data_IF_567379852448
#
_entry.id   IF_567379852448
#
_cell.length_a   1.000
_cell.length_b   1.000
_cell.length_c   1.000
_cell.angle_alpha   90.00
_cell.angle_beta   90.00
_cell.angle_gamma   90.00
#
_symmetry.space_group_name_H-M   'P 1'
#
loop_
_entity.id
_entity.type
_entity.pdbx_description
1 polymer ?
#
# COMPACT_ATOMS: atom_id res chain seq x y z
N UNK A 1 -40.49 -1.09 74.93
CA UNK A 1 -40.89 -2.43 74.50
C UNK A 1 -40.74 -2.64 73.01
N UNK A 2 -39.32 -2.70 72.16
CA UNK A 2 -39.52 -3.26 71.06
C UNK A 2 -38.10 -3.90 71.14
N UNK A 3 -38.56 -5.31 70.39
CA UNK A 3 -37.34 -6.53 70.66
C UNK A 3 -36.33 -6.61 69.40
N UNK A 4 -35.24 -6.33 70.16
CA UNK A 4 -34.13 -6.69 69.32
C UNK A 4 -33.99 -7.85 68.79
N UNK A 5 -34.36 -7.74 67.33
CA UNK A 5 -33.84 -9.38 66.68
C UNK A 5 -32.59 -8.93 66.31
N UNK A 6 -31.63 -10.12 66.63
CA UNK A 6 -30.21 -10.20 66.22
C UNK A 6 -30.50 -11.25 65.44
N UNK A 7 -29.47 -10.57 64.31
CA UNK A 7 -29.60 -11.62 63.07
C UNK A 7 -28.17 -12.38 63.35
N UNK A 8 -28.30 -13.07 63.49
CA UNK A 8 -26.67 -14.43 63.60
C UNK A 8 -26.63 -14.69 62.55
N UNK A 9 -26.35 -14.18 61.07
CA UNK A 9 -25.80 -14.82 60.45
C UNK A 9 -25.13 -13.27 59.74
N UNK A 10 -23.83 -13.02 59.99
CA UNK A 10 -22.95 -11.63 59.35
C UNK A 10 -22.10 -12.33 57.99
N UNK A 11 -23.24 -11.79 57.15
CA UNK A 11 -22.66 -12.15 56.00
C UNK A 11 -22.25 -10.73 55.58
N UNK A 12 -20.35 -10.80 55.61
CA UNK A 12 -19.70 -9.51 55.37
C UNK A 12 -19.48 -10.12 53.89
N UNK A 13 -20.54 -8.83 53.07
CA UNK A 13 -20.13 -8.78 51.53
C UNK A 13 -19.34 -8.43 51.22
N UNK A 14 -18.73 -9.44 50.35
CA UNK A 14 -17.43 -9.21 49.63
C UNK A 14 -17.58 -8.04 48.99
N UNK A 15 -16.29 -7.28 48.70
CA UNK A 15 -16.20 -6.62 48.25
C UNK A 15 -16.41 -6.41 46.97
N UNK A 16 -17.43 -5.99 46.57
CA UNK A 16 -17.88 -6.20 44.96
C UNK A 16 -16.40 -6.33 44.40
N UNK A 17 -15.77 -6.34 43.34
CA UNK A 17 -14.41 -6.76 42.50
C UNK A 17 -15.23 -5.30 41.40
N UNK A 18 -14.62 -4.38 40.69
CA UNK A 18 -14.54 -3.39 39.80
C UNK A 18 -15.18 -4.33 39.06
N UNK A 19 -16.56 -4.58 37.95
CA UNK A 19 -16.31 -5.18 36.99
C UNK A 19 -15.49 -4.60 35.80
N UNK A 20 -14.22 -5.13 35.56
CA UNK A 20 -13.36 -4.43 34.38
C UNK A 20 -13.90 -4.43 33.35
N UNK A 21 -14.91 -3.22 32.76
CA UNK A 21 -15.51 -2.94 31.89
C UNK A 21 -14.61 -3.62 30.65
N UNK A 22 -15.11 -4.61 29.57
CA UNK A 22 -14.16 -4.72 28.68
C UNK A 22 -14.15 -3.56 28.13
N UNK A 23 -13.05 -2.99 27.28
CA UNK A 23 -12.62 -2.19 26.13
C UNK A 23 -13.56 -2.20 25.12
N UNK A 24 -13.89 -0.72 25.60
CA UNK A 24 -15.24 -0.61 24.26
C UNK A 24 -14.65 -0.61 23.11
N UNK A 25 -14.93 -1.92 21.86
CA UNK A 25 -15.04 -1.81 20.31
C UNK A 25 -14.14 -0.70 19.78
N UNK A 26 -14.88 0.60 20.11
CA UNK A 26 -14.59 1.78 18.89
C UNK A 26 -13.25 2.76 20.21
N UNK A 27 -12.80 2.46 20.98
CA UNK A 27 -11.95 3.08 21.77
C UNK A 27 -10.42 1.88 21.95
N UNK A 28 -9.15 2.36 22.02
CA UNK A 28 -8.10 1.62 22.60
C UNK A 28 -7.99 1.85 24.32
N UNK A 29 -7.71 1.21 25.26
CA UNK A 29 -7.70 0.90 26.19
C UNK A 29 -7.48 2.00 26.95
N UNK A 30 -6.46 2.26 26.56
CA UNK A 30 -5.77 3.80 27.03
C UNK A 30 -6.71 5.08 26.47
N UNK A 31 -8.10 5.24 25.55
CA UNK A 31 -8.40 6.11 25.17
C UNK A 31 -7.92 6.87 24.18
N UNK A 32 -6.72 6.96 24.16
CA UNK A 32 -5.77 7.59 22.87
C UNK A 32 -6.04 7.58 21.69
N UNK A 33 -7.07 5.96 20.95
CA UNK A 33 -6.85 6.23 19.82
C UNK A 33 -8.34 5.49 19.38
N UNK A 34 -9.46 6.61 18.44
CA UNK A 34 -10.42 6.01 17.97
C UNK A 34 -10.57 5.00 17.00
N UNK A 35 -11.18 3.87 17.11
CA UNK A 35 -11.80 2.87 16.24
C UNK A 35 -12.76 2.96 15.31
N UNK A 36 -12.74 3.27 14.14
CA UNK A 36 -13.48 3.19 13.13
C UNK A 36 -13.73 1.91 12.11
N UNK A 37 -14.63 1.26 11.69
CA UNK A 37 -14.89 0.40 11.40
C UNK A 37 -15.29 0.30 9.66
N UNK A 38 -14.90 -0.53 8.69
CA UNK A 38 -15.92 -0.68 7.03
C UNK A 38 -15.68 -1.78 6.42
N UNK A 39 -17.23 -2.10 6.29
CA UNK A 39 -17.25 -3.32 5.74
C UNK A 39 -16.66 -3.63 4.63
N UNK A 40 -16.23 -2.57 3.78
CA UNK A 40 -15.48 -2.91 2.36
C UNK A 40 -14.03 -3.28 2.58
N UNK A 41 -13.63 -3.38 3.72
CA UNK A 41 -12.10 -3.49 4.04
C UNK A 41 -12.24 -5.22 4.88
N UNK A 42 -11.04 -5.52 4.31
CA UNK A 42 -10.69 -7.18 3.94
C UNK A 42 -9.05 -7.40 4.88
N UNK A 43 -8.47 -6.93 4.05
CA UNK A 43 -6.85 -7.23 4.84
C UNK A 43 -6.11 -6.09 4.64
N UNK A 44 -6.63 -4.83 5.16
CA UNK A 44 -5.81 -3.52 5.67
C UNK A 44 -6.43 -2.27 6.56
N UNK A 45 -5.48 -1.79 7.14
CA UNK A 45 -5.65 -0.86 8.13
C UNK A 45 -5.30 0.73 7.52
N UNK A 46 -6.27 1.77 8.17
CA UNK A 46 -5.37 3.14 7.56
C UNK A 46 -5.43 4.19 9.14
N UNK A 47 -4.43 5.08 8.94
CA UNK A 47 -4.86 6.13 10.43
C UNK A 47 -4.96 7.54 9.41
N UNK A 48 -6.11 8.28 10.07
CA UNK A 48 -5.93 9.19 10.05
C UNK A 48 -6.03 10.34 11.12
N UNK A 49 -5.36 11.91 10.90
CA UNK A 49 -5.34 12.56 12.38
C UNK A 49 -3.95 12.31 12.44
N UNK A 50 -3.17 13.00 13.33
CA UNK A 50 -2.23 13.47 13.78
C UNK A 50 -1.82 14.26 14.86
N UNK A 51 -1.11 14.53 15.60
CA UNK A 51 -0.10 15.12 16.57
C UNK A 51 -1.26 16.17 16.95
N UNK A 52 -1.02 17.35 16.00
CA UNK A 52 -1.49 18.36 15.75
C UNK A 52 -3.21 18.79 15.78
N UNK A 53 -4.01 17.74 15.48
CA UNK A 53 -5.70 17.57 15.50
C UNK A 53 -6.37 16.55 16.59
N UNK A 54 -5.59 15.98 17.26
CA UNK A 54 -6.10 15.26 18.73
C UNK A 54 -6.14 13.75 18.66
N UNK A 55 -6.68 13.02 19.11
CA UNK A 55 -6.40 11.45 18.85
C UNK A 55 -6.28 10.89 17.07
N UNK A 56 -5.24 9.75 17.06
CA UNK A 56 -5.74 9.19 15.96
C UNK A 56 -6.59 8.74 15.79
N UNK A 57 -7.13 8.50 14.74
CA UNK A 57 -8.53 7.46 13.79
C UNK A 57 -8.06 6.41 13.32
N UNK A 58 -8.23 5.39 13.88
CA UNK A 58 -8.03 3.71 12.59
C UNK A 58 -8.87 3.43 12.20
N UNK A 59 -9.29 3.31 10.54
CA UNK A 59 -9.89 2.89 10.14
C UNK A 59 -9.33 1.21 10.11
N UNK A 60 -10.21 -0.05 10.52
CA UNK A 60 -10.19 -0.79 10.58
C UNK A 60 -11.48 -1.80 9.81
N UNK A 61 -11.07 -2.95 9.24
CA UNK A 61 -12.30 -3.57 8.60
C UNK A 61 -13.27 -4.51 10.01
N UNK A 62 -14.31 -4.15 9.68
CA UNK A 62 -15.89 -4.85 9.92
C UNK A 62 -16.03 -5.71 10.76
N UNK A 63 -15.16 -6.66 10.55
CA UNK A 63 -15.21 -8.28 11.02
C UNK A 63 -14.15 -7.99 12.97
N UNK A 64 -13.26 -6.83 12.72
CA UNK A 64 -12.13 -6.47 13.68
C UNK A 64 -12.97 -6.05 14.96
N UNK A 65 -14.57 -5.63 14.31
CA UNK A 65 -15.13 -5.02 16.12
C UNK A 65 -15.73 -6.07 17.35
N UNK A 66 -15.51 -7.67 16.68
CA UNK A 66 -15.61 -8.47 17.61
C UNK A 66 -14.93 -8.60 18.74
N UNK A 67 -15.26 -9.21 19.66
CA UNK A 67 -14.28 -9.04 20.91
C UNK A 67 -12.84 -9.64 20.57
N UNK A 68 -12.89 -10.94 20.37
CA UNK A 68 -11.89 -11.69 19.86
C UNK A 68 -10.24 -10.90 19.80
N UNK A 69 -10.87 -10.01 18.56
CA UNK A 69 -9.41 -9.03 17.54
C UNK A 69 -9.38 -7.97 19.07
N UNK A 70 -9.82 -7.78 20.51
CA UNK A 70 -9.23 -6.90 21.22
C UNK A 70 -7.49 -6.69 21.10
N UNK A 71 -6.78 -7.80 21.21
CA UNK A 71 -5.71 -7.42 21.27
C UNK A 71 -5.08 -7.38 19.95
N UNK A 72 -5.35 -7.57 18.66
CA UNK A 72 -5.20 -6.90 17.15
C UNK A 72 -5.44 -5.65 17.55
N UNK A 73 -6.56 -5.21 18.17
CA UNK A 73 -7.00 -3.75 18.04
C UNK A 73 -5.92 -3.18 18.93
N UNK A 74 -5.75 -3.18 19.75
CA UNK A 74 -4.19 -2.79 20.83
C UNK A 74 -2.93 -2.36 19.62
N UNK A 75 -2.72 -3.44 19.16
CA UNK A 75 -1.76 -3.76 18.05
C UNK A 75 -2.17 -2.39 17.29
N UNK A 76 -2.73 -2.50 16.76
CA UNK A 76 -3.41 -1.70 15.67
C UNK A 76 -3.41 0.36 16.06
N UNK A 77 -3.66 0.23 17.44
CA UNK A 77 -3.52 1.32 18.13
C UNK A 77 -2.11 2.02 18.65
N UNK A 78 -1.43 0.96 18.72
CA UNK A 78 0.30 1.24 19.17
C UNK A 78 0.61 1.19 17.48
N UNK A 79 0.40 1.39 16.76
CA UNK A 79 1.14 1.34 15.67
C UNK A 79 0.48 2.92 15.01
N UNK A 80 -0.41 2.91 15.31
CA UNK A 80 -1.41 4.89 14.96
C UNK A 80 -0.71 5.57 16.06
N UNK A 81 -0.28 5.43 16.55
CA UNK A 81 1.07 6.26 17.25
C UNK A 81 1.85 6.21 16.90
N UNK A 82 2.48 5.62 16.23
CA UNK A 82 3.87 5.67 15.58
C UNK A 82 3.44 6.41 14.15
N UNK A 83 2.28 5.64 13.34
CA UNK A 83 2.19 6.17 12.28
C UNK A 83 2.32 7.59 11.92
N UNK A 84 1.48 8.72 13.29
CA UNK A 84 1.55 10.17 12.93
C UNK A 84 3.12 10.31 13.47
N UNK A 85 4.06 9.79 13.62
CA UNK A 85 4.86 10.29 14.36
C UNK A 85 5.92 10.59 12.95
N UNK A 86 6.92 11.65 13.47
CA UNK A 86 7.98 11.72 12.11
C UNK A 86 8.84 10.16 11.82
N UNK A 87 8.81 10.57 10.30
CA UNK A 87 9.05 8.44 9.18
C UNK A 87 10.96 8.80 9.87
N UNK A 88 11.44 8.67 10.72
CA UNK A 88 12.62 8.43 11.02
C UNK A 88 13.06 6.84 10.79
N UNK A 89 14.33 5.99 10.59
CA UNK A 89 14.58 5.10 10.26
C UNK A 89 14.06 3.83 11.30
N UNK A 90 14.36 4.68 12.52
CA UNK A 90 14.12 3.81 14.07
C UNK A 90 12.37 3.39 13.82
N UNK A 91 12.09 4.90 13.73
CA UNK A 91 9.99 5.07 13.40
C UNK A 91 9.76 3.46 12.15
N UNK A 92 10.25 3.82 10.97
CA UNK A 92 10.22 3.44 10.15
C UNK A 92 10.40 1.40 10.74
N UNK A 93 11.12 1.26 11.41
CA UNK A 93 11.56 -0.46 11.49
C UNK A 93 10.23 -0.87 12.75
N UNK A 94 9.85 0.25 13.87
CA UNK A 94 8.97 -0.45 15.02
C UNK A 94 7.64 -0.29 13.81
N UNK A 95 6.89 0.98 13.26
CA UNK A 95 5.89 1.01 12.38
C UNK A 95 5.63 -0.90 11.28
N UNK A 96 6.95 -0.80 10.92
CA UNK A 96 7.02 -2.24 9.87
C UNK A 96 6.71 -3.82 11.06
N UNK A 97 6.96 -3.73 12.22
CA UNK A 97 7.35 -4.65 13.31
C UNK A 97 5.98 -5.02 13.95
N UNK A 98 5.39 -3.89 14.59
CA UNK A 98 3.62 -3.23 14.85
C UNK A 98 2.49 -4.05 13.48
N UNK A 99 3.04 -3.55 12.35
CA UNK A 99 1.94 -4.26 11.45
C UNK A 99 2.02 -5.54 11.02
N UNK A 100 3.41 -6.28 10.56
CA UNK A 100 3.39 -7.67 11.15
C UNK A 100 3.11 -8.40 12.08
N UNK A 101 3.24 -7.83 13.59
CA UNK A 101 2.62 -8.44 14.40
C UNK A 101 1.06 -8.67 14.20
N UNK A 102 0.33 -7.52 14.03
CA UNK A 102 -0.46 -6.92 14.13
C UNK A 102 -1.50 -8.12 12.58
N UNK A 103 -1.03 -8.30 11.80
CA UNK A 103 -1.23 -9.28 10.97
C UNK A 103 -1.32 -10.81 11.02
N UNK A 104 -0.39 -11.26 11.69
CA UNK A 104 -0.11 -12.22 12.83
C UNK A 104 -1.12 -12.43 13.80
N UNK A 105 -1.75 -11.82 14.52
CA UNK A 105 -2.27 -11.38 15.21
C UNK A 105 -3.83 -12.11 15.19
N UNK A 106 -3.99 -11.31 14.04
CA UNK A 106 -5.36 -11.43 12.93
C UNK A 106 -5.40 -12.88 12.43
N UNK A 107 -4.33 -13.42 11.56
CA UNK A 107 -4.58 -14.61 10.69
C UNK A 107 -4.49 -15.63 11.92
N UNK A 108 -3.62 -15.57 13.19
CA UNK A 108 -3.38 -16.63 14.08
C UNK A 108 -5.49 -16.34 14.40
N UNK A 109 -5.91 -15.42 15.12
CA UNK A 109 -7.12 -15.99 15.16
C UNK A 109 -8.86 -16.63 13.92
N UNK A 110 -7.93 -16.19 12.85
CA UNK A 110 -9.27 -17.05 11.73
C UNK A 110 -8.63 -18.47 11.64
N UNK A 111 -7.12 -19.30 12.13
CA UNK A 111 -6.55 -20.08 11.87
C UNK A 111 -7.31 -21.13 13.44
N UNK A 112 -7.19 -20.40 14.66
CA UNK A 112 -8.22 -20.98 15.62
C UNK A 112 -9.91 -21.43 15.19
N UNK A 113 -10.12 -20.25 14.67
CA UNK A 113 -11.39 -20.63 14.61
C UNK A 113 -11.62 -22.11 13.36
N UNK A 114 -10.56 -22.27 12.69
CA UNK A 114 -10.92 -23.28 11.48
C UNK A 114 -10.60 -22.96 10.05
N UNK A 115 -10.67 -21.47 9.83
CA UNK A 115 -10.66 -20.55 8.74
C UNK A 115 -9.08 -20.25 8.15
N UNK A 116 -9.18 -20.57 6.89
CA UNK A 116 -8.30 -19.37 6.10
C UNK A 116 -7.82 -18.66 6.57
N UNK A 117 -6.58 -17.97 6.78
CA UNK A 117 -5.88 -16.82 6.74
C UNK A 117 -6.17 -16.02 5.77
N UNK A 118 -6.65 -14.48 5.86
CA UNK A 118 -7.21 -13.84 5.16
C UNK A 118 -5.81 -13.30 4.04
N UNK A 119 -6.38 -14.25 3.06
CA UNK A 119 -5.12 -14.06 1.65
C UNK A 119 -5.05 -11.79 1.11
N UNK A 120 -3.91 -11.80 1.60
CA UNK A 120 -3.97 -10.34 1.21
C UNK A 120 -4.17 -10.71 -0.53
N UNK A 121 -5.46 -10.64 -1.22
CA UNK A 121 -5.21 -10.86 -2.58
C UNK A 121 -5.19 -9.41 -2.86
N UNK A 122 -4.15 -9.33 -3.55
CA UNK A 122 -3.24 -8.25 -4.40
C UNK A 122 -3.81 -8.10 -5.30
N UNK A 123 -4.97 -7.27 -5.10
CA UNK A 123 -5.93 -7.16 -6.46
C UNK A 123 -4.89 -6.44 -7.57
N UNK A 124 -4.70 -7.68 -8.68
CA UNK A 124 -4.34 -7.02 -9.86
C UNK A 124 -4.73 -5.90 -10.28
N UNK A 125 -4.55 -4.13 -10.64
CA UNK A 125 -4.71 -3.42 -11.78
C UNK A 125 -5.65 -4.00 -12.61
N UNK A 126 -6.62 -3.60 -13.32
CA UNK A 126 -6.78 -3.95 -14.15
C UNK A 126 -5.77 -3.58 -15.38
N UNK A 127 -5.57 -4.65 -16.49
CA UNK A 127 -4.65 -4.03 -17.58
C UNK A 127 -5.83 -3.38 -18.49
N UNK A 128 -5.30 -2.12 -18.76
CA UNK A 128 -5.27 -0.97 -19.32
C UNK A 128 -4.74 -0.85 -20.66
N UNK A 129 -3.97 -1.35 -21.46
CA UNK A 129 -2.70 0.09 -22.19
C UNK A 129 -3.21 0.76 -23.43
N UNK A 130 -4.84 0.42 -23.75
CA UNK A 130 -5.39 1.45 -24.55
C UNK A 130 -5.13 2.75 -23.81
N UNK A 131 -4.97 3.71 -24.15
CA UNK A 131 -4.93 5.66 -23.63
C UNK A 131 -6.15 5.67 -24.63
N UNK A 132 -6.04 7.18 -24.38
CA UNK A 132 -6.98 8.35 -24.91
C UNK A 132 -6.11 8.87 -26.08
N UNK A 133 -4.85 8.91 -26.43
CA UNK A 133 -3.71 9.17 -27.30
C UNK A 133 -2.98 8.42 -27.95
N UNK A 134 -2.42 7.18 -27.23
CA UNK A 134 -1.59 5.83 -27.12
C UNK A 134 -2.22 4.78 -26.87
N UNK A 135 -1.54 3.72 -27.51
CA UNK A 135 -1.69 2.17 -27.00
C UNK A 135 -0.40 1.88 -27.01
N UNK A 136 -0.22 1.46 -25.38
CA UNK A 136 1.15 0.82 -24.87
C UNK A 136 1.38 -0.36 -25.11
N UNK A 137 0.14 -0.84 -26.16
CA UNK A 137 0.91 -2.57 -26.60
C UNK A 137 1.39 -2.31 -27.72
N UNK A 138 1.34 -1.13 -28.69
CA UNK A 138 2.24 -1.34 -29.72
C UNK A 138 3.56 -0.81 -29.91
N UNK A 139 3.69 0.64 -28.51
CA UNK A 139 4.73 1.03 -28.13
C UNK A 139 5.47 0.06 -27.14
N UNK A 140 5.04 -0.75 -26.48
CA UNK A 140 5.86 -2.14 -26.31
C UNK A 140 6.25 -3.46 -26.92
N UNK A 141 5.69 -3.37 -27.66
CA UNK A 141 5.71 -4.22 -29.07
C UNK A 141 6.95 -3.49 -30.09
N UNK A 142 7.03 -2.59 -30.49
CA UNK A 142 7.67 -1.87 -31.26
C UNK A 142 9.95 -2.10 -30.32
N UNK A 143 9.47 -1.14 -28.77
CA UNK A 143 10.58 -1.19 -28.35
C UNK A 143 11.20 -2.74 -27.66
N UNK A 144 10.09 -3.66 -27.85
CA UNK A 144 10.66 -4.87 -27.38
C UNK A 144 11.46 -5.27 -28.51
N UNK A 145 11.27 -5.26 -29.51
CA UNK A 145 11.34 -5.87 -31.37
C UNK A 145 12.63 -4.90 -31.62
N UNK A 146 12.94 -4.07 -30.87
CA UNK A 146 13.98 -2.93 -31.31
C UNK A 146 15.30 -3.16 -30.70
N UNK A 147 14.71 -3.62 -28.88
CA UNK A 147 16.21 -3.36 -28.13
C UNK A 147 16.35 -4.84 -27.67
N UNK A 148 15.01 -5.57 -27.90
CA UNK A 148 15.36 -7.24 -26.88
C UNK A 148 15.20 -7.83 -27.79
N UNK A 149 15.12 -8.01 -29.05
CA UNK A 149 15.25 -9.38 -30.05
C UNK A 149 13.80 -9.85 -29.90
N UNK A 150 12.54 -9.44 -29.13
CA UNK A 150 11.55 -9.31 -28.78
C UNK A 150 11.34 -10.50 -28.18
N UNK A 151 12.21 -11.11 -27.23
CA UNK A 151 12.42 -11.96 -26.15
C UNK A 151 11.39 -11.71 -25.14
N UNK A 152 10.97 -9.82 -24.49
CA UNK A 152 10.24 -10.16 -23.06
C UNK A 152 9.42 -10.21 -23.12
N UNK A 153 8.95 -10.95 -22.30
CA UNK A 153 7.24 -11.37 -22.00
C UNK A 153 6.87 -10.43 -20.46
N UNK A 154 6.28 -9.22 -21.00
CA UNK A 154 5.38 -8.51 -19.53
C UNK A 154 3.78 -8.06 -20.13
N UNK A 155 3.67 -7.28 -19.30
CA UNK A 155 2.20 -7.19 -19.31
C UNK A 155 2.52 -5.29 -19.13
N UNK A 156 1.43 -4.63 -19.83
CA UNK A 156 2.00 -3.43 -19.52
C UNK A 156 0.20 -2.64 -19.57
N UNK A 157 0.68 -1.52 -18.49
CA UNK A 157 -0.87 -0.86 -18.66
C UNK A 157 -0.72 0.53 -17.84
N UNK A 158 -1.52 1.80 -18.44
CA UNK A 158 -1.49 2.96 -17.88
C UNK A 158 -2.25 2.67 -15.94
N UNK A 159 -1.15 4.01 -15.80
CA UNK A 159 -1.56 3.82 -13.86
C UNK A 159 -2.80 4.67 -14.01
N UNK A 160 -4.04 3.99 -12.71
CA UNK A 160 -4.81 4.47 -12.27
C UNK A 160 -4.84 5.57 -11.41
N UNK A 161 -3.77 5.78 -11.21
CA UNK A 161 -3.32 7.62 -10.34
C UNK A 161 -2.95 8.56 -11.50
N UNK A 162 -3.45 9.78 -11.19
CA UNK A 162 -2.98 10.95 -12.02
C UNK A 162 -1.98 10.72 -11.30
N UNK A 163 -1.22 11.45 -11.53
CA UNK A 163 0.61 11.76 -11.38
C UNK A 163 1.28 10.54 -10.40
N UNK A 164 0.69 9.65 -10.80
CA UNK A 164 1.80 8.50 -10.57
C UNK A 164 3.17 8.00 -11.05
N UNK A 165 3.99 7.92 -10.68
CA UNK A 165 5.46 7.91 -11.75
C UNK A 165 5.07 6.13 -12.42
N UNK A 166 5.74 6.59 -13.43
CA UNK A 166 6.02 4.79 -14.43
C UNK A 166 6.52 3.95 -13.35
N UNK A 167 6.70 2.68 -13.12
CA UNK A 167 7.38 1.44 -12.71
C UNK A 167 6.97 0.51 -12.96
N UNK A 168 8.23 -0.47 -12.53
CA UNK A 168 8.13 -2.15 -13.07
C UNK A 168 7.49 -3.06 -11.91
N UNK A 169 7.37 -3.76 -11.58
CA UNK A 169 6.98 -4.48 -10.66
C UNK A 169 6.73 -5.95 -11.11
N UNK A 170 6.66 -7.24 -10.19
CA UNK A 170 6.78 -8.60 -10.66
C UNK A 170 5.17 -8.82 -9.48
N UNK A 171 4.54 -9.48 -9.92
CA UNK A 171 3.05 -9.28 -9.54
C UNK A 171 3.04 -11.26 -9.73
N UNK A 172 2.23 -11.63 -9.07
CA UNK A 172 1.44 -12.80 -9.25
C UNK A 172 -0.54 -12.83 -9.73
N UNK A 173 -0.42 -14.07 -10.47
CA UNK A 173 -1.59 -13.84 -11.01
C UNK A 173 -2.33 -14.74 -10.18
N UNK A 174 -3.81 -13.90 -9.70
CA UNK A 174 -4.37 -14.64 -8.50
C UNK A 174 -4.96 -15.92 -9.25
N UNK A 175 -5.48 -16.06 -10.16
CA UNK A 175 -5.98 -17.28 -10.92
C UNK A 175 -4.43 -18.71 -11.21
N UNK A 176 -3.68 -18.40 -11.47
CA UNK A 176 -2.52 -19.25 -11.77
C UNK A 176 -1.43 -19.37 -11.03
N UNK A 177 -1.52 -18.12 -10.23
CA UNK A 177 -0.35 -18.00 -8.94
C UNK A 177 0.55 -18.08 -9.85
N UNK A 178 1.45 -17.99 -10.69
CA UNK A 178 2.26 -17.55 -11.89
C UNK A 178 2.91 -16.46 -11.58
N UNK A 179 4.06 -16.28 -11.57
CA UNK A 179 4.54 -15.11 -11.09
C UNK A 179 4.69 -14.00 -12.96
N UNK A 180 4.60 -13.17 -12.94
CA UNK A 180 4.76 -11.98 -14.34
C UNK A 180 5.53 -10.53 -13.87
N UNK A 181 6.14 -9.84 -14.89
CA UNK A 181 6.32 -8.64 -14.85
C UNK A 181 5.07 -7.69 -15.74
N UNK A 182 4.99 -6.24 -14.54
CA UNK A 182 3.87 -5.28 -15.18
C UNK A 182 4.44 -4.15 -15.20
N UNK A 183 4.47 -3.44 -16.05
CA UNK A 183 4.91 -2.11 -16.66
C UNK A 183 3.41 -1.17 -16.27
N UNK A 184 3.93 0.07 -15.32
CA UNK A 184 2.64 0.77 -15.49
C UNK A 184 3.35 2.17 -15.67
N UNK A 185 2.48 2.67 -17.07
CA UNK A 185 3.21 3.84 -17.46
C UNK A 185 2.12 5.15 -16.35
N UNK A 186 2.37 6.05 -16.62
CA UNK A 186 2.30 7.62 -15.80
C UNK A 186 1.46 7.88 -17.19
N UNK A 187 0.07 7.98 -16.92
CA UNK A 187 -0.98 9.01 -17.50
C UNK A 187 -0.79 10.38 -18.05
N UNK A 188 0.35 10.97 -17.30
CA UNK A 188 0.97 12.28 -18.46
C UNK A 188 1.60 11.92 -19.33
N UNK A 189 1.53 10.41 -19.84
CA UNK A 189 2.48 10.29 -21.05
C UNK A 189 1.13 9.99 -22.16
N UNK A 190 0.06 9.83 -21.55
CA UNK A 190 -1.05 9.89 -22.62
C UNK A 190 -1.36 11.02 -22.45
N UNK A 191 -1.33 11.86 -23.67
CA UNK A 191 -1.65 13.03 -24.07
C UNK A 191 -1.01 13.69 -25.52
N UNK A 192 -2.23 14.25 -25.84
CA UNK A 192 -1.80 14.88 -27.50
C UNK A 192 -0.27 15.56 -27.90
N UNK A 193 -0.04 16.14 -26.82
CA UNK A 193 1.43 16.67 -26.79
C UNK A 193 2.40 15.88 -26.53
N UNK A 194 2.39 14.50 -25.88
CA UNK A 194 3.40 13.62 -25.95
C UNK A 194 3.63 12.95 -27.42
N UNK A 195 5.01 13.31 -27.99
CA UNK A 195 5.64 12.57 -28.90
C UNK A 195 6.19 11.02 -28.60
N UNK A 196 5.65 10.14 -30.27
CA UNK A 196 5.67 9.04 -30.10
C UNK A 196 7.79 8.56 -29.11
N UNK A 197 8.43 9.00 -29.41
CA UNK A 197 9.41 8.90 -28.79
C UNK A 197 9.68 8.98 -27.28
N UNK A 198 8.88 9.85 -26.83
CA UNK A 198 9.01 10.33 -25.18
C UNK A 198 8.27 9.11 -24.21
N UNK A 199 7.21 8.66 -25.35
CA UNK A 199 6.19 7.51 -24.41
C UNK A 199 7.52 6.48 -24.53
N UNK A 200 7.88 5.73 -25.81
CA UNK A 200 9.16 4.85 -26.33
C UNK A 200 10.24 4.78 -25.37
N UNK A 201 10.39 5.68 -25.20
CA UNK A 201 11.98 6.43 -24.10
C UNK A 201 11.58 5.96 -22.51
N UNK A 202 10.39 6.01 -21.77
CA UNK A 202 10.05 6.10 -20.87
C UNK A 202 9.26 4.21 -20.82
N UNK A 203 9.08 3.39 -21.80
CA UNK A 203 8.64 2.26 -21.70
C UNK A 203 10.06 0.91 -21.75
N UNK A 204 11.09 1.97 -22.36
CA UNK A 204 12.13 1.41 -22.84
C UNK A 204 12.94 1.38 -21.68
N UNK A 205 12.47 2.49 -20.92
CA UNK A 205 13.51 2.17 -19.31
C UNK A 205 12.78 1.22 -18.40
N UNK A 206 11.34 1.04 -18.20
CA UNK A 206 10.71 0.24 -17.60
C UNK A 206 10.89 -1.01 -18.03
N UNK A 207 11.43 -0.91 -18.94
CA UNK A 207 11.77 -3.08 -19.90
C UNK A 207 13.32 -3.19 -18.83
N UNK A 208 14.04 -1.91 -19.30
CA UNK A 208 15.37 -2.34 -18.45
C UNK A 208 15.18 -3.11 -17.17
N UNK A 209 14.37 -2.56 -16.48
CA UNK A 209 14.45 -3.39 -15.22
C UNK A 209 13.70 -4.58 -14.70
N UNK A 210 13.54 -5.29 -16.29
CA UNK A 210 12.92 -6.42 -15.80
C UNK A 210 14.46 -7.81 -16.54
N UNK A 211 15.43 -6.69 -17.65
CA UNK A 211 16.67 -7.54 -17.74
C UNK A 211 17.94 -7.20 -16.99
N UNK A 212 17.81 -5.98 -16.09
CA UNK A 212 19.13 -5.65 -15.22
C UNK A 212 18.59 -5.87 -13.83
N UNK A 213 19.43 -7.19 -13.34
CA UNK A 213 19.24 -7.27 -11.67
C UNK A 213 19.47 -5.83 -10.53
N UNK A 214 18.96 -5.68 -9.54
CA UNK A 214 19.15 -4.56 -8.81
C UNK A 214 20.34 -4.99 -8.53
N UNK A 215 21.45 -3.86 -7.98
CA UNK A 215 23.08 -4.33 -7.28
C UNK A 215 22.34 -4.03 -5.90
N UNK A 216 23.41 -4.64 -5.22
CA UNK A 216 23.37 -4.03 -3.77
C UNK A 216 25.33 -3.62 -3.82
N UNK A 217 24.87 -2.79 -3.33
CA UNK A 217 26.59 -1.67 -2.62
C UNK A 217 26.41 -1.86 -1.24
N UNK A 218 27.55 -2.16 -0.57
CA UNK A 218 27.27 -1.67 1.16
C UNK A 218 25.90 -1.38 1.46
N UNK A 219 25.42 -2.77 1.27
CA UNK A 219 23.91 -3.39 2.06
C UNK A 219 23.24 -2.25 1.10
N UNK A 220 22.95 -0.92 0.39
CA UNK A 220 22.15 0.12 -0.22
C UNK A 220 22.00 -1.01 -1.59
N UNK A 221 20.48 -1.20 -1.77
CA UNK A 221 20.00 -1.29 -3.08
C UNK A 221 20.30 -0.24 -3.98
N UNK A 222 21.01 -0.55 -4.94
CA UNK A 222 21.38 0.03 -6.66
C UNK A 222 20.06 0.06 -8.21
N UNK A 223 19.07 0.44 -7.41
CA UNK A 223 18.05 0.31 -8.89
C UNK A 223 18.33 0.83 -10.24
N UNK A 224 19.25 2.13 -10.84
CA UNK A 224 19.76 2.54 -11.59
C UNK A 224 21.23 2.50 -11.34
N UNK A 225 22.17 1.56 -11.75
CA UNK A 225 23.44 1.23 -11.31
C UNK A 225 24.13 1.78 -12.55
N UNK A 226 25.72 0.94 -12.77
CA UNK A 226 26.13 1.67 -13.80
C UNK A 226 25.77 1.22 -15.37
N UNK A 227 25.88 -0.08 -15.05
CA UNK A 227 25.17 -0.76 -16.38
C UNK A 227 23.72 -0.66 -16.77
N UNK A 228 22.57 0.15 -15.46
CA UNK A 228 21.34 0.87 -15.84
C UNK A 228 21.26 1.92 -17.07
N UNK A 229 22.45 2.68 -16.18
CA UNK A 229 22.44 4.21 -16.82
C UNK A 229 23.42 4.04 -18.29
N UNK A 230 24.06 3.08 -18.22
CA UNK A 230 24.73 2.81 -19.82
C UNK A 230 23.75 2.37 -21.43
N UNK A 231 23.02 1.66 -20.53
CA UNK A 231 22.21 0.79 -21.59
C UNK A 231 20.87 1.81 -21.80
N UNK A 232 20.58 2.25 -20.27
CA UNK A 232 19.35 3.44 -20.76
C UNK A 232 19.87 4.36 -21.72
N UNK A 233 20.98 5.01 -22.09
CA UNK A 233 21.38 5.99 -22.88
C UNK A 233 21.59 5.47 -24.43
N UNK A 234 21.24 4.14 -24.51
CA UNK A 234 21.23 3.59 -25.99
C UNK A 234 20.25 3.58 -26.37
N UNK A 235 19.07 4.00 -25.78
CA UNK A 235 17.79 4.39 -26.43
C UNK A 235 18.21 5.69 -27.57
N UNK A 236 17.80 5.79 -28.70
CA UNK A 236 18.04 6.67 -29.50
C UNK A 236 18.13 8.04 -29.66
N UNK A 237 16.82 8.12 -28.95
CA UNK A 237 15.77 9.67 -28.23
C UNK A 237 16.23 9.73 -26.89
N UNK A 238 17.43 9.56 -26.32
CA UNK A 238 17.67 9.49 -25.04
C UNK A 238 17.46 10.87 -24.65
N UNK A 239 17.72 12.06 -25.00
CA UNK A 239 18.25 13.27 -24.54
C UNK A 239 16.86 14.08 -24.79
N UNK A 240 16.30 13.94 -26.03
CA UNK A 240 15.21 14.28 -26.26
C UNK A 240 14.14 14.27 -25.31
N UNK A 241 13.71 12.81 -25.10
CA UNK A 241 12.85 11.91 -24.24
C UNK A 241 13.13 12.55 -22.90
N UNK A 242 14.57 12.75 -22.31
CA UNK A 242 14.73 12.99 -21.07
C UNK A 242 14.93 14.57 -20.70
N UNK A 243 14.46 15.38 -21.73
CA UNK A 243 14.53 16.93 -21.56
C UNK A 243 12.89 17.06 -21.75
N UNK A 244 11.92 15.79 -22.62
CA UNK A 244 10.63 15.88 -21.95
C UNK A 244 10.16 15.54 -21.00
N UNK A 245 10.36 14.95 -20.56
CA UNK A 245 10.25 14.16 -19.34
C UNK A 245 10.13 14.95 -18.07
N UNK A 246 11.26 16.25 -18.31
CA UNK A 246 11.53 16.92 -17.31
C UNK A 246 10.65 18.34 -17.13
N UNK A 247 10.72 18.80 -18.20
CA UNK A 247 9.62 19.64 -18.76
C UNK A 247 8.03 19.78 -18.95
N UNK A 248 7.84 18.85 -19.51
CA UNK A 248 6.41 18.64 -20.41
C UNK A 248 5.54 17.49 -19.17
N UNK A 249 5.87 16.31 -19.31
CA UNK A 249 5.29 15.47 -18.29
C UNK A 249 4.89 15.85 -16.74
N UNK A 250 5.38 16.93 -16.37
CA UNK A 250 4.99 17.56 -14.92
C UNK A 250 4.04 18.59 -15.25
N UNK A 251 4.22 19.31 -16.43
CA UNK A 251 3.09 20.14 -16.95
C UNK A 251 1.46 19.39 -16.94
N UNK A 252 1.53 18.72 -17.95
CA UNK A 252 0.77 17.63 -17.77
C UNK A 252 0.02 16.60 -16.64
N UNK A 253 0.84 16.19 -16.08
CA UNK A 253 0.41 15.93 -14.83
C UNK A 253 -0.54 16.61 -14.35
N UNK A 254 -0.46 18.07 -13.94
CA UNK A 254 -0.91 19.00 -13.38
C UNK A 254 -2.07 19.30 -13.96
N UNK A 255 -1.90 19.63 -15.08
CA UNK A 255 -3.00 20.03 -15.88
C UNK A 255 -4.17 18.92 -15.65
N UNK A 256 -4.08 17.56 -15.85
CA UNK A 256 -4.78 16.23 -15.53
C UNK A 256 -5.68 16.31 -13.85
N UNK A 257 -4.84 16.63 -13.10
CA UNK A 257 -4.87 16.63 -11.88
C UNK A 257 -6.18 18.07 -11.15
N UNK A 258 -6.24 19.09 -12.03
CA UNK A 258 -7.22 20.23 -11.96
C UNK A 258 -8.54 19.72 -12.94
N UNK A 259 -8.56 18.86 -13.68
CA UNK A 259 -9.77 18.43 -14.65
C UNK A 259 -10.39 17.34 -13.75
N UNK A 260 -9.66 16.34 -12.88
CA UNK A 260 -10.16 16.35 -11.77
C UNK A 260 -11.06 16.11 -10.87
N UNK A 261 -10.86 17.51 -10.48
CA UNK A 261 -11.10 18.25 -9.35
C UNK A 261 -12.29 19.81 -9.52
N UNK A 262 -12.93 18.86 -10.73
CA UNK A 262 -14.10 19.50 -11.26
C UNK A 262 -14.98 18.59 -11.55
#
# INVERSE_FOLDING_TARGET
MNDGQLDLFGFVAEPEVPEVKAPSPECSANGLVHFKYNPLMKKSIRCKGGFLFGHPEVLLPAYMKAPEFADARELAAEWAQHAVRRKTQKNKAIIKDLVNRFWQAVDQIFTDKGEAPLASKGRLPPIRPQGVHHNLTDVLAAINNTYFEGTLTCRITWSNRVGGLSFHSVRKDPVTGESFHLISISRGYDAANCPLYAIAGVVYHECLHIVIPVEERGGRRVVHGREFRQREKRYIYYDEWIKWHKEVLPRNIRAMRHHKAL
#
